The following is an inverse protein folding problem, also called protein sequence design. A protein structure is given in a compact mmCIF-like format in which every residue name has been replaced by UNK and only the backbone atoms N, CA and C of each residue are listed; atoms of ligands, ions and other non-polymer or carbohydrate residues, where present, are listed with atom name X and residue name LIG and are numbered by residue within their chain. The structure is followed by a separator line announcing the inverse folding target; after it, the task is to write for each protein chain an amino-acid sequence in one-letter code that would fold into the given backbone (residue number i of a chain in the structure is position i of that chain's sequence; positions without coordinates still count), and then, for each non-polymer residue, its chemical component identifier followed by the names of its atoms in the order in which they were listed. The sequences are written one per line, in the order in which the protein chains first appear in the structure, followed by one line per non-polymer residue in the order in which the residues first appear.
data_IF_111538971387
#
_entry.id   IF_111538971387
#
_cell.length_a   1.000
_cell.length_b   1.000
_cell.length_c   1.000
_cell.angle_alpha   90.00
_cell.angle_beta   90.00
_cell.angle_gamma   90.00
#
_symmetry.space_group_name_H-M   'P 1'
#
loop_
_entity.id
_entity.type
_entity.pdbx_description
1 polymer ?
#
# COMPACT_ATOMS: atom_id res chain seq x y z
N UNK A 1 9.23 -39.08 94.13
CA UNK A 1 7.72 -37.43 94.18
C UNK A 1 8.05 -36.73 93.15
N UNK A 2 7.47 -36.23 93.08
CA UNK A 2 7.24 -35.86 91.39
C UNK A 2 7.95 -34.57 90.69
N UNK A 3 8.03 -34.56 89.77
CA UNK A 3 6.95 -33.51 88.87
C UNK A 3 7.45 -33.43 87.46
N UNK A 4 6.84 -34.18 86.35
CA UNK A 4 6.79 -33.73 85.59
C UNK A 4 6.37 -32.54 84.45
N UNK A 5 7.91 -31.90 83.74
CA UNK A 5 7.62 -30.99 83.29
C UNK A 5 7.13 -30.61 82.01
N UNK A 6 5.92 -30.56 81.32
CA UNK A 6 5.55 -30.70 79.86
C UNK A 6 6.63 -29.44 79.32
N UNK A 7 7.20 -29.38 78.35
CA UNK A 7 7.84 -29.26 77.06
C UNK A 7 6.76 -29.08 76.34
N UNK A 8 6.41 -27.77 76.14
CA UNK A 8 5.32 -27.37 75.16
C UNK A 8 5.57 -27.39 73.93
N UNK A 9 5.59 -28.49 73.30
CA UNK A 9 6.29 -28.46 71.85
C UNK A 9 5.15 -27.30 71.21
N UNK A 10 6.32 -26.48 70.52
CA UNK A 10 6.09 -24.93 69.69
C UNK A 10 5.86 -25.70 68.26
N UNK A 11 4.97 -26.05 67.85
CA UNK A 11 4.41 -26.67 66.37
C UNK A 11 4.16 -25.12 65.49
N UNK A 12 5.76 -25.40 65.10
CA UNK A 12 6.03 -24.47 63.66
C UNK A 12 5.14 -25.19 62.82
N UNK A 13 3.88 -24.45 62.95
CA UNK A 13 3.27 -24.44 61.52
C UNK A 13 3.78 -23.87 60.44
N UNK A 14 4.14 -24.62 60.15
CA UNK A 14 4.33 -25.06 58.13
C UNK A 14 3.59 -24.01 58.04
N UNK A 15 3.47 -23.19 57.55
CA UNK A 15 2.39 -22.32 56.35
C UNK A 15 3.36 -22.55 55.33
N UNK A 16 3.00 -23.83 54.58
CA UNK A 16 3.20 -24.25 53.26
C UNK A 16 1.88 -23.46 52.73
N UNK A 17 1.77 -22.83 52.52
CA UNK A 17 0.46 -21.68 51.37
C UNK A 17 0.63 -22.12 50.23
N UNK A 18 -0.63 -22.07 50.14
CA UNK A 18 -1.65 -22.89 48.70
C UNK A 18 -0.91 -21.82 47.56
N UNK A 19 0.22 -21.61 47.51
CA UNK A 19 0.43 -20.96 46.31
C UNK A 19 0.54 -21.05 45.13
N UNK A 20 0.09 -22.80 44.94
CA UNK A 20 0.34 -23.75 43.46
C UNK A 20 -1.63 -22.92 42.69
N UNK A 21 -2.21 -22.55 43.33
CA UNK A 21 -2.93 -21.73 42.55
C UNK A 21 -2.92 -20.55 41.79
N UNK A 22 -2.04 -19.79 43.16
CA UNK A 22 -1.36 -17.72 42.48
C UNK A 22 -0.56 -18.55 41.06
N UNK A 23 0.02 -19.09 41.09
CA UNK A 23 1.24 -19.29 40.53
C UNK A 23 0.91 -19.69 39.13
N UNK A 24 -0.70 -21.05 39.24
CA UNK A 24 -0.96 -21.22 38.08
C UNK A 24 -1.64 -20.14 37.45
N UNK A 25 -2.40 -19.42 38.06
CA UNK A 25 -3.20 -18.25 37.57
C UNK A 25 -2.19 -16.81 37.03
N UNK A 26 -1.04 -16.66 37.50
CA UNK A 26 -0.09 -15.68 36.45
C UNK A 26 0.37 -16.54 35.71
N UNK A 27 1.00 -17.62 35.19
CA UNK A 27 1.19 -18.85 34.76
C UNK A 27 0.37 -18.38 33.44
N UNK A 28 -1.04 -18.73 33.60
CA UNK A 28 -2.09 -18.48 32.62
C UNK A 28 -1.97 -17.41 31.96
N UNK A 29 -2.15 -16.06 33.08
CA UNK A 29 -2.31 -14.80 32.36
C UNK A 29 -0.92 -14.20 31.55
N UNK A 30 0.14 -14.15 31.80
CA UNK A 30 1.14 -14.12 30.84
C UNK A 30 1.13 -14.71 29.53
N UNK A 31 0.62 -16.42 29.53
CA UNK A 31 0.67 -17.19 28.32
C UNK A 31 -0.06 -16.60 27.16
N UNK A 32 -1.71 -15.75 28.03
CA UNK A 32 -2.63 -14.91 27.24
C UNK A 32 -2.18 -14.05 26.83
N UNK A 33 -1.52 -12.88 27.63
CA UNK A 33 -0.58 -11.54 27.13
C UNK A 33 0.39 -12.09 25.96
N UNK A 34 1.32 -12.83 26.24
CA UNK A 34 2.00 -13.53 25.04
C UNK A 34 1.20 -13.48 23.61
N UNK A 35 0.47 -15.14 23.84
CA UNK A 35 -0.41 -15.16 22.71
C UNK A 35 -1.19 -14.07 22.30
N UNK A 36 -1.92 -12.86 22.80
CA UNK A 36 -2.64 -11.80 22.35
C UNK A 36 -1.36 -10.91 21.64
N UNK A 37 0.10 -10.80 22.07
CA UNK A 37 0.97 -9.92 21.87
C UNK A 37 1.60 -10.68 20.30
N UNK A 38 1.79 -12.11 20.23
CA UNK A 38 1.74 -12.82 19.10
C UNK A 38 0.74 -12.72 17.60
N UNK A 39 -0.54 -12.31 17.68
CA UNK A 39 -1.36 -12.55 17.01
C UNK A 39 -1.29 -11.25 16.36
N UNK A 40 -1.23 -10.06 17.62
CA UNK A 40 -1.11 -8.86 17.23
C UNK A 40 -0.02 -8.35 16.52
N UNK A 41 0.72 -8.91 16.74
CA UNK A 41 2.11 -8.95 15.91
C UNK A 41 2.52 -9.15 14.54
N UNK A 42 1.67 -10.49 14.67
CA UNK A 42 1.04 -11.00 12.90
C UNK A 42 0.48 -10.58 12.40
N UNK A 43 -1.06 -9.86 13.00
CA UNK A 43 -1.51 -9.24 12.03
C UNK A 43 -0.92 -7.52 11.60
N UNK A 44 0.03 -7.09 12.49
CA UNK A 44 0.51 -6.16 12.05
C UNK A 44 1.21 -6.18 10.85
N UNK A 45 1.99 -7.13 10.85
CA UNK A 45 3.29 -7.25 9.36
C UNK A 45 2.34 -7.93 8.15
N UNK A 46 1.36 -8.19 8.20
CA UNK A 46 0.21 -8.81 7.43
C UNK A 46 -0.12 -8.04 6.54
N UNK A 47 -0.85 -6.96 7.11
CA UNK A 47 -1.43 -5.28 7.23
C UNK A 47 -0.65 -4.93 6.20
N UNK A 48 0.81 -4.70 6.71
CA UNK A 48 2.07 -3.95 6.53
C UNK A 48 2.66 -4.85 5.11
N UNK A 49 2.73 -5.76 4.83
CA UNK A 49 2.91 -6.48 3.65
C UNK A 49 1.81 -6.26 2.41
N UNK A 50 0.51 -6.31 2.86
CA UNK A 50 -0.90 -5.95 1.29
C UNK A 50 -0.71 -4.72 0.97
N UNK A 51 -0.28 -3.68 2.39
CA UNK A 51 -0.13 -2.25 1.87
C UNK A 51 1.10 -2.28 0.90
N UNK A 52 1.76 -2.37 1.43
CA UNK A 52 3.38 -2.42 0.55
C UNK A 52 2.90 -2.91 -0.58
N UNK A 53 2.94 -4.05 -1.19
CA UNK A 53 2.12 -4.82 -2.12
C UNK A 53 1.45 -4.18 -3.05
N UNK A 54 0.06 -3.13 -2.26
CA UNK A 54 -0.39 -2.40 -2.88
C UNK A 54 -0.13 -0.99 -3.45
N UNK A 55 0.65 -0.39 -3.06
CA UNK A 55 1.65 0.52 -3.20
C UNK A 55 2.54 0.35 -4.02
N UNK A 56 3.13 -0.91 -4.40
CA UNK A 56 3.77 -0.96 -5.35
C UNK A 56 3.76 -1.27 -6.95
N UNK A 57 2.42 -1.91 -6.80
CA UNK A 57 1.42 -1.81 -8.20
C UNK A 57 0.69 -0.76 -8.34
N UNK A 58 0.51 0.15 -7.28
CA UNK A 58 0.49 1.35 -7.46
C UNK A 58 0.61 2.45 -8.13
N UNK A 59 2.29 2.37 -8.08
CA UNK A 59 3.47 3.19 -8.31
C UNK A 59 3.62 2.89 -10.03
N UNK A 60 3.73 1.13 -10.01
CA UNK A 60 4.05 0.51 -11.15
C UNK A 60 2.66 0.40 -12.14
N UNK A 61 1.75 0.77 -12.02
CA UNK A 61 0.36 1.14 -12.99
C UNK A 61 0.45 2.75 -12.99
N UNK A 62 1.36 3.84 -12.62
CA UNK A 62 1.25 5.32 -12.51
C UNK A 62 2.47 5.17 -13.14
N UNK A 63 3.60 4.95 -12.78
CA UNK A 63 4.70 5.01 -13.80
C UNK A 63 4.31 4.49 -15.69
N UNK A 64 3.83 3.67 -16.39
CA UNK A 64 2.95 3.16 -17.12
C UNK A 64 2.26 4.41 -17.45
N UNK A 65 1.13 4.51 -17.09
CA UNK A 65 0.26 5.96 -17.21
C UNK A 65 0.60 6.97 -17.47
N UNK A 66 2.40 7.17 -17.29
CA UNK A 66 2.80 8.41 -17.45
C UNK A 66 3.73 8.57 -18.19
N UNK A 67 4.60 7.23 -18.92
CA UNK A 67 4.49 6.91 -19.97
C UNK A 67 3.86 6.99 -20.97
N UNK A 68 2.74 6.55 -20.89
CA UNK A 68 1.33 7.08 -21.89
C UNK A 68 1.31 8.35 -22.54
N UNK A 69 1.49 9.45 -21.50
CA UNK A 69 1.50 10.33 -21.50
C UNK A 69 2.47 11.25 -22.42
N UNK A 70 3.52 10.68 -21.79
CA UNK A 70 4.62 11.02 -22.15
C UNK A 70 4.71 10.93 -23.90
N UNK A 71 4.46 9.72 -24.41
CA UNK A 71 4.63 9.04 -25.51
C UNK A 71 3.32 10.50 -26.47
N UNK A 72 2.32 10.35 -25.62
CA UNK A 72 1.71 11.30 -26.61
C UNK A 72 1.99 13.10 -26.96
N UNK A 73 2.51 13.09 -25.64
CA UNK A 73 3.32 14.48 -25.57
C UNK A 73 4.30 14.61 -26.97
N UNK A 74 4.86 13.35 -27.36
CA UNK A 74 5.98 13.42 -28.33
C UNK A 74 5.45 13.13 -29.54
N UNK A 75 4.32 12.63 -29.51
CA UNK A 75 3.48 12.28 -30.71
C UNK A 75 3.04 13.83 -31.56
N UNK A 76 2.54 14.45 -30.67
CA UNK A 76 2.18 16.15 -30.40
C UNK A 76 3.54 17.33 -30.49
N UNK A 77 4.02 16.78 -30.42
CA UNK A 77 5.56 17.23 -30.86
C UNK A 77 5.74 17.47 -32.27
N UNK A 78 5.41 16.16 -33.01
CA UNK A 78 5.64 16.06 -34.28
C UNK A 78 4.33 16.34 -35.13
N UNK A 79 3.16 16.07 -34.55
CA UNK A 79 1.71 16.54 -35.35
C UNK A 79 0.92 17.28 -34.34
N UNK A 80 0.88 18.50 -34.47
CA UNK A 80 -0.44 19.22 -33.24
C UNK A 80 -1.71 18.63 -33.33
N UNK A 81 -2.19 17.78 -34.89
CA UNK A 81 -3.49 17.32 -35.03
C UNK A 81 -3.50 15.87 -34.40
N UNK A 82 -2.44 15.29 -33.41
CA UNK A 82 -2.99 13.54 -33.42
C UNK A 82 -3.84 13.95 -32.50
N UNK A 83 -4.76 12.71 -32.22
CA UNK A 83 -5.98 12.41 -32.20
C UNK A 83 -5.78 10.95 -32.23
N UNK A 84 -6.45 10.82 -30.80
CA UNK A 84 -6.88 8.95 -30.48
C UNK A 84 -7.81 8.92 -29.84
N UNK A 85 -8.85 7.97 -29.76
CA UNK A 85 -9.41 7.68 -29.26
C UNK A 85 -9.27 6.07 -28.41
N UNK A 86 -8.76 5.55 -27.19
CA UNK A 86 -8.96 3.95 -27.06
C UNK A 86 -7.51 3.57 -27.55
N UNK A 87 -6.60 4.01 -27.96
CA UNK A 87 -5.43 3.07 -28.63
C UNK A 87 -4.28 1.89 -27.29
N UNK A 88 -4.44 1.07 -27.20
CA UNK A 88 -4.11 0.02 -26.40
C UNK A 88 -2.83 -0.09 -27.24
N UNK A 89 -1.85 0.49 -26.31
CA UNK A 89 -0.56 -0.04 -26.36
C UNK A 89 0.33 -0.71 -25.29
N UNK A 90 0.98 -1.92 -25.78
CA UNK A 90 1.84 -2.67 -24.61
C UNK A 90 3.28 -1.97 -24.60
N UNK A 91 3.30 -2.18 -22.91
CA UNK A 91 4.58 -1.73 -22.32
C UNK A 91 4.88 -2.18 -21.87
N UNK A 92 6.42 -2.43 -22.02
CA UNK A 92 7.17 -3.77 -20.51
C UNK A 92 6.69 -4.55 -19.95
N UNK A 93 5.49 -5.40 -20.92
CA UNK A 93 4.72 -6.65 -20.08
C UNK A 93 3.05 -6.57 -20.04
N UNK A 94 2.94 -5.09 -19.83
CA UNK A 94 1.63 -4.25 -19.36
C UNK A 94 0.99 -3.36 -20.56
N UNK A 95 0.11 -3.12 -20.20
CA UNK A 95 -0.81 -2.24 -21.43
C UNK A 95 -1.04 -0.97 -20.86
N UNK A 96 -1.19 -0.01 -21.59
CA UNK A 96 -1.96 1.47 -21.26
C UNK A 96 -3.15 1.57 -22.37
N UNK A 97 -3.84 2.13 -22.58
CA UNK A 97 -4.75 2.94 -23.11
C UNK A 97 -4.91 4.54 -22.84
N UNK A 98 -4.65 5.13 -24.39
CA UNK A 98 -4.74 6.70 -24.35
C UNK A 98 -5.88 6.88 -25.57
N UNK A 99 -6.44 8.22 -25.18
CA UNK A 99 -7.67 8.90 -25.41
C UNK A 99 -7.08 10.46 -25.27
N UNK A 100 -6.92 11.15 -26.41
CA UNK A 100 -6.57 12.50 -27.15
C UNK A 100 -7.73 12.70 -27.92
N UNK A 101 -8.94 13.22 -27.59
CA UNK A 101 -9.89 13.24 -28.65
C UNK A 101 -10.08 14.49 -29.39
N UNK A 102 -9.56 15.31 -29.33
CA UNK A 102 -9.52 17.02 -29.69
C UNK A 102 -8.37 17.16 -30.15
N UNK A 103 -8.09 18.27 -31.40
CA UNK A 103 -7.39 18.96 -32.19
C UNK A 103 -6.93 19.65 -31.45
N UNK A 104 -7.41 20.42 -30.75
CA UNK A 104 -7.88 21.99 -30.67
C UNK A 104 -7.13 22.27 -29.15
N UNK A 105 -6.39 23.26 -28.34
CA UNK A 105 -6.27 23.22 -27.35
C UNK A 105 -7.06 24.05 -26.57
N UNK A 106 -7.13 23.99 -25.30
CA UNK A 106 -6.06 22.77 -24.45
C UNK A 106 -6.78 21.43 -24.47
N UNK A 107 -5.77 20.68 -24.89
CA UNK A 107 -6.08 18.83 -25.33
C UNK A 107 -6.18 17.88 -24.21
N UNK A 108 -7.40 17.40 -23.56
CA UNK A 108 -7.13 16.54 -22.26
C UNK A 108 -6.90 15.62 -22.99
N UNK A 109 -5.81 15.09 -22.56
CA UNK A 109 -4.99 13.58 -22.56
C UNK A 109 -5.10 12.59 -21.61
N UNK A 110 -5.55 11.49 -21.40
CA UNK A 110 -5.76 10.73 -20.67
C UNK A 110 -5.26 9.38 -20.86
N UNK A 111 -4.59 9.16 -19.97
CA UNK A 111 -3.86 7.90 -20.31
C UNK A 111 -4.11 6.84 -18.75
N UNK A 112 -4.73 5.47 -19.23
CA UNK A 112 -4.77 4.44 -18.21
C UNK A 112 -4.48 3.30 -18.32
N UNK A 113 -3.82 3.08 -17.28
CA UNK A 113 -2.66 1.52 -17.42
C UNK A 113 -3.76 0.48 -16.73
N UNK A 114 -3.00 -0.74 -16.92
CA UNK A 114 -3.63 -1.80 -17.24
C UNK A 114 -2.81 -3.10 -16.45
N UNK A 115 -2.22 -3.22 -15.43
CA UNK A 115 -1.53 -3.75 -14.86
C UNK A 115 -1.59 -5.64 -15.23
N UNK A 116 -1.05 -6.61 -15.16
CA UNK A 116 -1.79 -8.16 -15.51
C UNK A 116 -2.83 -8.65 -14.26
N UNK A 117 -2.18 -8.49 -13.09
CA UNK A 117 -3.07 -8.21 -11.94
C UNK A 117 -4.60 -7.90 -12.31
N UNK A 118 -4.70 -6.95 -12.98
CA UNK A 118 -6.28 -6.41 -13.04
C UNK A 118 -6.46 -5.21 -12.71
N UNK A 119 -5.04 -4.45 -11.95
CA UNK A 119 -5.15 -2.98 -11.42
C UNK A 119 -4.88 -2.20 -12.10
N UNK A 120 -5.70 -1.14 -12.08
CA UNK A 120 -5.65 0.04 -12.81
C UNK A 120 -5.49 1.85 -11.95
N UNK A 121 -4.96 2.27 -13.05
CA UNK A 121 -4.23 3.89 -12.86
C UNK A 121 -4.62 4.75 -14.15
N UNK A 122 -5.30 5.73 -13.67
CA UNK A 122 -5.42 6.45 -14.60
C UNK A 122 -5.03 7.88 -14.51
N UNK A 123 -4.54 8.81 -15.18
CA UNK A 123 -4.14 10.22 -15.75
C UNK A 123 -4.55 10.94 -16.66
N UNK A 124 -5.08 12.44 -16.15
CA UNK A 124 -5.61 13.25 -16.69
C UNK A 124 -4.32 14.17 -16.98
N UNK A 125 -3.83 14.95 -18.32
CA UNK A 125 -3.42 16.04 -18.70
C UNK A 125 -3.91 16.75 -19.55
N UNK A 126 -3.96 17.72 -18.93
CA UNK A 126 -4.05 18.68 -19.95
C UNK A 126 -3.07 19.82 -20.79
N UNK A 127 -2.81 19.38 -21.94
CA UNK A 127 -2.05 20.42 -22.45
C UNK A 127 -2.17 21.48 -23.36
N UNK A 128 -1.61 22.48 -23.86
CA UNK A 128 -1.54 24.05 -24.86
C UNK A 128 -0.47 23.25 -26.03
N UNK A 129 -0.84 23.10 -26.99
CA UNK A 129 0.44 23.29 -28.23
C UNK A 129 0.06 24.58 -29.18
N UNK A 130 1.58 25.06 -28.90
CA UNK A 130 1.97 26.23 -29.76
C UNK A 130 2.93 25.97 -30.88
N UNK A 131 2.75 26.31 -31.72
CA UNK A 131 3.64 26.65 -33.12
C UNK A 131 2.95 26.59 -34.49
N UNK A 132 3.89 26.71 -35.82
CA UNK A 132 3.26 26.89 -36.67
C UNK A 132 4.06 25.78 -37.61
N UNK A 133 5.19 25.49 -37.24
CA UNK A 133 5.57 24.35 -38.00
C UNK A 133 6.55 23.43 -36.75
N UNK A 134 7.17 22.05 -37.29
CA UNK A 134 7.65 20.77 -35.93
C UNK A 134 8.94 21.77 -35.78
N UNK A 135 9.32 21.22 -34.29
CA UNK A 135 8.65 21.01 -33.61
C UNK A 135 7.75 21.75 -32.59
N UNK A 136 6.38 21.15 -32.35
CA UNK A 136 5.74 22.08 -32.12
C UNK A 136 6.02 22.39 -30.52
N UNK A 137 6.05 23.12 -29.93
CA UNK A 137 6.12 24.05 -28.11
C UNK A 137 4.97 23.31 -27.27
N UNK A 138 4.92 21.90 -26.78
CA UNK A 138 4.07 21.75 -25.61
C UNK A 138 3.88 22.47 -24.21
N UNK A 139 2.95 23.08 -24.02
CA UNK A 139 3.05 23.22 -22.62
C UNK A 139 2.42 22.35 -21.47
N UNK A 140 2.34 22.03 -20.58
CA UNK A 140 1.70 21.20 -19.47
C UNK A 140 0.52 22.18 -18.48
N UNK A 141 -0.62 22.09 -18.63
CA UNK A 141 -1.74 23.02 -17.79
C UNK A 141 -1.21 22.32 -16.23
N UNK A 142 -1.82 21.46 -16.54
CA UNK A 142 -2.22 20.14 -15.11
C UNK A 142 -1.69 18.70 -15.68
N UNK A 143 -1.29 18.15 -14.36
CA UNK A 143 -1.64 17.02 -14.18
C UNK A 143 -2.29 16.28 -13.04
N UNK A 144 -3.16 15.37 -13.42
CA UNK A 144 -4.21 14.99 -12.25
C UNK A 144 -4.57 13.72 -12.48
N UNK A 145 -4.24 12.87 -11.59
CA UNK A 145 -4.67 11.42 -11.19
C UNK A 145 -6.79 11.18 -11.05
N UNK A 146 -7.01 10.66 -11.56
CA UNK A 146 -8.75 9.70 -11.57
C UNK A 146 -8.57 8.87 -10.76
#
# INVERSE_FOLDING_TARGET
MYYYKMVKSMNIRCLGENNRGIVLLITVLLIVFIAVGMVAFLDIATIDFQLLQNNRYSEEALYIAQAGIEDVIARLRNNINYQTVGTVVPFSGHQYLITCPQPNPPKIITSTATLSNGYKREIETSVQVFGTSAPYKVIINYWKEI
#
